data_IF_136511629645
#
_entry.id   IF_136511629645
#
_cell.length_a   1.000
_cell.length_b   1.000
_cell.length_c   1.000
_cell.angle_alpha   90.00
_cell.angle_beta   90.00
_cell.angle_gamma   90.00
#
_symmetry.space_group_name_H-M   'P 1'
#
loop_
_entity.id
_entity.type
_entity.pdbx_description
1 polymer ?
#
# COMPACT_ATOMS: atom_id res chain seq x y z
N UNK A 1 0.59 28.82 -1.26
CA UNK A 1 1.40 29.10 -0.34
C UNK A 1 2.47 28.25 0.51
N UNK A 2 3.80 28.86 0.55
CA UNK A 2 4.92 27.37 0.68
C UNK A 2 4.51 27.55 2.60
N UNK A 3 4.46 26.15 3.17
CA UNK A 3 5.02 26.10 4.84
C UNK A 3 6.16 26.79 4.88
N UNK A 4 5.93 27.49 6.37
CA UNK A 4 6.81 28.10 7.27
C UNK A 4 8.19 27.03 7.73
N UNK A 5 9.27 27.54 8.53
CA UNK A 5 10.20 26.29 8.62
C UNK A 5 9.41 25.84 10.09
N UNK A 6 8.53 26.96 10.87
CA UNK A 6 8.02 26.25 12.00
C UNK A 6 7.28 25.75 11.90
N UNK A 7 6.24 25.79 10.76
CA UNK A 7 5.21 24.99 10.46
C UNK A 7 5.55 23.35 10.10
N UNK A 8 6.21 23.78 9.21
CA UNK A 8 7.58 21.90 9.13
C UNK A 8 7.97 21.45 10.02
N UNK A 9 8.48 22.02 11.21
CA UNK A 9 8.84 21.29 12.49
C UNK A 9 8.14 21.23 13.18
N UNK A 10 7.01 22.04 13.40
CA UNK A 10 5.79 21.43 14.43
C UNK A 10 4.90 20.69 13.70
N UNK A 11 5.24 19.86 12.40
CA UNK A 11 4.48 18.38 12.00
C UNK A 11 5.52 17.77 11.74
N UNK A 12 6.53 17.74 12.57
CA UNK A 12 8.04 16.37 12.67
C UNK A 12 9.00 16.63 11.48
N UNK A 13 9.32 17.53 10.38
CA UNK A 13 9.91 17.82 9.35
C UNK A 13 11.69 17.81 10.42
N UNK A 14 12.56 16.69 9.78
CA UNK A 14 13.81 16.40 10.02
C UNK A 14 14.70 17.35 9.11
N UNK A 15 15.97 17.68 10.34
CA UNK A 15 16.98 18.22 9.44
C UNK A 15 18.35 17.34 9.72
N UNK A 16 19.39 17.43 9.38
CA UNK A 16 20.57 16.36 9.72
C UNK A 16 20.85 16.50 10.96
N UNK A 17 21.03 18.45 11.15
CA UNK A 17 21.67 18.98 12.58
C UNK A 17 20.38 18.34 13.69
N UNK A 18 19.26 17.37 13.76
CA UNK A 18 18.30 16.85 14.53
C UNK A 18 18.78 15.55 14.76
N UNK A 19 19.23 15.02 13.76
CA UNK A 19 19.84 13.70 13.53
C UNK A 19 21.32 13.34 14.57
N UNK A 20 22.05 14.61 14.29
CA UNK A 20 23.53 14.44 14.96
C UNK A 20 22.85 14.77 16.19
N UNK A 21 22.07 15.82 16.64
CA UNK A 21 22.33 16.13 17.76
C UNK A 21 21.53 14.94 19.06
N UNK A 22 20.65 13.91 18.72
CA UNK A 22 20.31 12.50 19.24
C UNK A 22 21.08 11.75 18.99
N UNK A 23 22.03 11.69 18.14
CA UNK A 23 23.40 10.25 17.84
C UNK A 23 23.90 9.86 18.91
N UNK A 24 24.02 10.84 20.03
CA UNK A 24 24.71 10.36 21.19
C UNK A 24 23.52 9.59 22.55
N UNK A 25 22.40 9.47 21.91
CA UNK A 25 21.19 8.72 22.96
C UNK A 25 21.62 7.29 22.54
N UNK A 26 21.37 6.42 23.84
CA UNK A 26 21.18 5.02 24.23
C UNK A 26 19.70 4.60 23.55
N UNK A 27 19.66 3.62 22.89
CA UNK A 27 18.55 3.15 22.15
C UNK A 27 17.30 2.94 23.55
N UNK A 28 17.41 2.69 24.80
CA UNK A 28 16.35 3.28 25.64
C UNK A 28 16.02 4.63 25.43
N UNK A 29 17.14 5.44 25.70
CA UNK A 29 16.30 7.10 25.18
C UNK A 29 16.03 7.31 24.28
N UNK A 30 16.01 6.80 23.24
CA UNK A 30 15.63 7.43 22.08
C UNK A 30 13.80 6.25 21.96
N UNK A 31 13.77 5.06 22.34
CA UNK A 31 12.64 4.71 22.85
C UNK A 31 12.02 5.55 23.54
N UNK A 32 12.33 6.19 24.77
CA UNK A 32 11.51 7.01 25.41
C UNK A 32 11.29 8.64 24.68
N UNK A 33 11.97 8.79 23.49
CA UNK A 33 11.90 10.11 22.77
C UNK A 33 10.89 9.55 21.67
N UNK A 34 10.26 8.72 21.72
CA UNK A 34 8.94 7.85 20.97
C UNK A 34 7.93 8.79 21.30
N UNK A 35 8.05 9.21 22.76
CA UNK A 35 6.66 9.73 23.55
C UNK A 35 7.50 11.06 23.81
N UNK A 36 7.71 11.76 23.31
CA UNK A 36 8.06 13.40 23.55
C UNK A 36 6.98 14.02 22.64
N UNK A 37 6.95 15.35 23.55
CA UNK A 37 5.76 16.42 22.72
C UNK A 37 6.13 16.92 21.90
N UNK A 38 7.71 16.95 21.46
CA UNK A 38 8.21 17.79 19.91
C UNK A 38 8.32 16.47 18.61
N UNK A 39 7.82 17.01 17.63
CA UNK A 39 7.91 15.90 17.09
C UNK A 39 8.89 15.49 15.77
N UNK A 40 10.01 16.32 16.40
CA UNK A 40 11.14 16.51 15.80
C UNK A 40 12.04 15.49 16.48
N UNK A 41 12.23 15.62 17.63
CA UNK A 41 12.91 14.29 18.32
C UNK A 41 12.04 12.99 18.50
N UNK A 42 10.30 13.01 17.88
CA UNK A 42 10.17 11.87 17.81
C UNK A 42 10.55 11.44 16.59
N UNK A 43 10.56 12.13 15.18
CA UNK A 43 10.94 11.52 14.28
C UNK A 43 12.37 11.43 14.37
N UNK A 44 12.93 11.75 15.06
CA UNK A 44 15.01 11.63 15.02
C UNK A 44 14.88 10.28 15.83
N UNK A 45 13.86 9.83 16.77
CA UNK A 45 14.13 8.75 17.30
C UNK A 45 13.64 7.39 16.34
N UNK A 46 12.73 7.62 15.73
CA UNK A 46 12.28 6.75 14.60
C UNK A 46 13.48 6.48 13.70
N UNK A 47 13.91 7.41 13.38
CA UNK A 47 15.18 7.15 11.97
C UNK A 47 16.80 6.52 12.71
N UNK A 48 17.01 6.88 14.27
CA UNK A 48 17.61 6.31 14.57
C UNK A 48 17.59 4.89 15.10
N UNK A 49 16.89 4.74 15.76
CA UNK A 49 16.19 3.08 16.27
C UNK A 49 16.46 2.60 14.70
N UNK A 50 15.76 2.78 13.94
CA UNK A 50 15.29 1.78 12.75
C UNK A 50 16.89 1.62 11.89
N UNK A 51 17.90 2.73 11.97
CA UNK A 51 19.32 2.11 11.40
C UNK A 51 20.25 1.55 12.30
N UNK A 52 19.86 1.78 13.67
CA UNK A 52 20.65 0.92 15.05
C UNK A 52 20.88 -0.37 14.91
N UNK A 53 19.56 -0.84 14.80
CA UNK A 53 18.69 -2.25 15.49
C UNK A 53 18.68 -2.85 13.91
N UNK A 54 19.21 -4.17 13.70
CA UNK A 54 17.82 -4.94 12.62
C UNK A 54 16.37 -5.02 13.06
N UNK A 55 15.78 -5.59 12.11
CA UNK A 55 14.24 -5.10 12.21
C UNK A 55 14.30 -6.39 13.30
N UNK A 56 13.59 -5.94 14.49
CA UNK A 56 13.21 -6.95 15.90
C UNK A 56 11.72 -6.74 15.75
N UNK A 57 11.07 -7.57 16.20
CA UNK A 57 9.20 -8.36 15.89
C UNK A 57 9.25 -6.87 17.25
N UNK A 58 9.92 -6.58 18.17
CA UNK A 58 9.74 -5.70 19.48
C UNK A 58 9.94 -4.26 18.95
N UNK A 59 10.67 -3.89 17.98
CA UNK A 59 10.96 -2.52 17.79
C UNK A 59 9.92 -2.24 16.76
N UNK A 60 9.46 -3.51 15.51
CA UNK A 60 8.30 -3.45 14.63
C UNK A 60 7.15 -3.34 15.87
N UNK A 61 6.98 -3.87 16.60
CA UNK A 61 5.90 -3.78 17.51
C UNK A 61 5.74 -2.38 18.14
N UNK A 62 6.30 -1.68 18.52
CA UNK A 62 6.77 -0.41 19.47
C UNK A 62 6.41 0.63 18.41
N UNK A 63 7.01 0.45 16.92
CA UNK A 63 6.53 1.75 15.68
C UNK A 63 4.96 1.19 15.43
N UNK A 64 4.84 0.07 15.51
CA UNK A 64 3.33 0.10 14.99
C UNK A 64 2.27 0.15 16.26
N UNK A 65 2.66 0.73 17.30
CA UNK A 65 2.12 0.93 18.31
C UNK A 65 1.75 2.70 18.02
N UNK A 66 3.07 3.36 17.81
CA UNK A 66 3.52 4.78 17.74
C UNK A 66 2.60 5.00 16.72
N UNK A 67 2.59 4.30 15.74
CA UNK A 67 1.68 4.78 14.25
C UNK A 67 0.29 5.22 14.51
N UNK A 68 -0.23 4.16 15.79
CA UNK A 68 -1.77 4.08 15.42
C UNK A 68 -1.98 5.44 16.30
N UNK A 69 -1.26 5.99 17.22
CA UNK A 69 -1.87 7.24 18.00
C UNK A 69 -0.90 8.53 17.47
N UNK A 70 -0.43 8.04 16.25
CA UNK A 70 0.95 10.08 15.63
C UNK A 70 -0.43 10.51 15.10
N UNK A 71 0.04 11.90 15.07
CA UNK A 71 -0.72 12.92 14.28
C UNK A 71 -0.14 13.94 13.33
N UNK A 72 1.39 13.66 13.78
CA UNK A 72 2.50 15.03 12.79
C UNK A 72 2.81 13.96 11.46
N UNK A 73 2.48 14.50 10.82
CA UNK A 73 3.03 13.73 9.30
C UNK A 73 4.23 13.22 9.01
N UNK A 74 5.56 14.13 9.10
CA UNK A 74 6.77 13.72 9.18
C UNK A 74 6.91 12.37 10.22
N UNK A 75 6.71 12.53 10.97
CA UNK A 75 6.80 11.29 12.15
C UNK A 75 6.25 10.26 11.75
N UNK A 76 4.82 10.37 10.99
CA UNK A 76 4.32 8.98 10.24
C UNK A 76 5.13 8.35 9.08
N UNK A 77 5.52 9.33 8.28
CA UNK A 77 6.55 8.65 7.15
C UNK A 77 7.49 8.63 7.79
N UNK A 78 8.17 8.95 8.35
CA UNK A 78 9.44 8.04 9.15
C UNK A 78 9.05 6.57 9.73
N UNK A 79 7.44 6.49 10.45
CA UNK A 79 7.23 5.48 11.02
C UNK A 79 6.43 4.34 9.67
N UNK A 80 6.26 4.67 8.88
CA UNK A 80 6.39 4.18 7.90
C UNK A 80 7.24 3.34 6.77
N UNK A 81 8.18 3.96 6.74
CA UNK A 81 9.52 4.18 6.50
C UNK A 81 10.17 2.72 6.97
N UNK A 82 10.47 2.89 8.35
CA UNK A 82 10.58 2.18 8.99
C UNK A 82 10.42 0.70 9.31
N UNK A 83 9.11 0.75 9.02
CA UNK A 83 8.21 -0.47 9.28
C UNK A 83 8.37 -1.26 7.68
N UNK A 84 8.24 -0.68 6.62
CA UNK A 84 8.60 -1.34 5.35
C UNK A 84 9.71 -1.57 4.76
N UNK A 85 10.56 -2.00 6.10
CA UNK A 85 11.96 -2.84 6.11
C UNK A 85 11.74 -4.01 6.98
N UNK A 86 10.72 -4.24 7.60
CA UNK A 86 10.04 -5.29 7.92
C UNK A 86 10.17 -6.40 7.15
N UNK A 87 9.40 -7.81 7.67
CA UNK A 87 9.22 -8.98 7.32
C UNK A 87 7.95 -9.60 7.14
N UNK A 88 7.70 -10.72 7.02
CA UNK A 88 6.52 -11.06 6.78
C UNK A 88 5.61 -11.30 8.41
N UNK A 89 6.76 -10.94 9.74
CA UNK A 89 6.16 -10.79 11.02
C UNK A 89 5.40 -9.82 11.13
N UNK A 90 6.26 -8.30 10.77
CA UNK A 90 5.87 -7.13 10.44
C UNK A 90 4.12 -6.82 9.99
N UNK A 91 4.24 -7.75 8.70
CA UNK A 91 3.24 -7.56 7.76
C UNK A 91 1.51 -8.07 8.42
N UNK A 92 2.45 -9.42 9.55
CA UNK A 92 0.76 -9.81 10.82
C UNK A 92 0.56 -8.58 11.40
N UNK A 93 1.40 -8.06 11.89
CA UNK A 93 1.16 -6.94 12.77
C UNK A 93 0.62 -5.95 12.35
N UNK A 94 0.41 -5.62 10.91
CA UNK A 94 0.27 -4.18 10.35
C UNK A 94 -1.35 -4.56 9.74
N UNK A 95 -1.63 -6.06 8.99
CA UNK A 95 -2.73 -6.40 8.47
C UNK A 95 -3.58 -6.30 9.54
N UNK A 96 -4.24 -6.56 11.00
CA UNK A 96 -5.43 -6.00 11.63
C UNK A 96 -5.61 -4.39 11.69
N UNK A 97 -4.55 -3.50 10.96
CA UNK A 97 -4.92 -2.57 11.66
C UNK A 97 -5.45 -1.69 9.97
N UNK A 98 -5.29 -2.61 9.01
CA UNK A 98 -5.92 -2.08 7.57
C UNK A 98 -7.14 -1.39 7.63
N UNK A 99 -7.09 -0.14 7.36
CA UNK A 99 -8.72 0.61 7.44
C UNK A 99 -8.56 1.03 8.76
N UNK A 100 -8.25 1.02 9.44
CA UNK A 100 -8.29 1.07 11.16
C UNK A 100 -7.67 2.88 11.09
N UNK A 101 -6.73 3.04 10.11
CA UNK A 101 -5.51 3.82 10.73
C UNK A 101 -5.92 5.72 10.26
N UNK A 102 -6.48 6.51 10.44
CA UNK A 102 -6.81 8.17 9.50
C UNK A 102 -8.48 7.73 8.86
N UNK A 103 -8.63 8.85 8.09
CA UNK A 103 -9.58 8.80 7.50
C UNK A 103 -9.81 9.04 6.10
N UNK A 104 -8.41 8.88 5.48
CA UNK A 104 -8.39 9.15 3.78
C UNK A 104 -8.60 7.65 3.27
N UNK A 105 -8.80 7.09 3.30
CA UNK A 105 -9.45 5.75 2.55
C UNK A 105 -10.61 5.90 1.73
N UNK A 106 -10.85 5.36 0.61
CA UNK A 106 -12.19 5.59 0.02
C UNK A 106 -13.11 5.15 0.83
N UNK A 107 -13.97 5.26 0.32
CA UNK A 107 -15.46 5.04 1.33
C UNK A 107 -16.47 4.67 0.02
N UNK A 108 -15.96 5.32 -1.27
CA UNK A 108 -16.67 4.83 -2.48
C UNK A 108 -15.67 4.91 -3.42
N UNK A 109 -16.37 4.64 -4.62
CA UNK A 109 -15.56 4.48 -6.45
C UNK A 109 -15.27 6.14 -6.20
N UNK A 110 -13.91 6.43 -6.78
CA UNK A 110 -13.75 7.84 -7.28
C UNK A 110 -14.20 8.15 -8.70
N UNK A 111 -15.34 9.30 -8.88
CA UNK A 111 -15.94 9.34 -9.33
C UNK A 111 -14.95 10.26 -10.50
N UNK A 112 -13.76 10.76 -10.02
CA UNK A 112 -12.74 11.23 -10.96
C UNK A 112 -11.93 10.17 -11.63
N UNK A 113 -11.73 10.16 -12.82
CA UNK A 113 -11.12 8.95 -13.38
C UNK A 113 -9.29 9.04 -13.18
N UNK A 114 -8.98 8.37 -12.61
CA UNK A 114 -7.39 8.36 -12.75
C UNK A 114 -6.66 8.31 -13.59
N UNK A 115 -5.87 9.54 -14.30
CA UNK A 115 -5.39 9.57 -15.66
C UNK A 115 -3.86 9.09 -16.18
N UNK A 116 -3.20 8.78 -14.81
CA UNK A 116 -1.92 8.18 -15.22
C UNK A 116 -1.74 6.63 -15.48
N UNK A 117 -0.82 6.45 -16.51
CA UNK A 117 -0.52 4.68 -16.64
C UNK A 117 -0.13 4.32 -15.53
N UNK A 118 0.69 4.99 -14.51
CA UNK A 118 1.25 3.93 -13.18
C UNK A 118 0.16 3.99 -12.23
N UNK A 119 0.27 2.41 -11.27
CA UNK A 119 -0.42 2.34 -10.69
C UNK A 119 -0.82 3.76 -9.00
N UNK A 120 -2.31 3.56 -8.67
CA UNK A 120 -1.99 4.87 -7.69
C UNK A 120 -1.81 4.15 -6.64
N UNK A 121 -1.01 5.39 -5.77
CA UNK A 121 -0.37 4.86 -4.44
C UNK A 121 -1.97 4.68 -3.66
N UNK A 122 -1.79 3.88 -2.34
CA UNK A 122 -2.61 3.74 -1.33
C UNK A 122 -3.06 4.59 -0.75
N UNK A 123 -4.52 5.16 -0.17
CA UNK A 123 -5.08 6.06 0.62
C UNK A 123 -4.29 5.58 1.78
N UNK A 124 -4.97 4.34 2.14
CA UNK A 124 -5.04 3.57 3.71
C UNK A 124 -2.97 4.02 4.25
N UNK A 125 -3.22 4.03 5.26
CA UNK A 125 -1.18 4.10 5.40
C UNK A 125 -0.81 2.82 5.88
N UNK A 126 -1.70 1.60 5.84
CA UNK A 126 -1.11 0.36 6.21
C UNK A 126 -0.82 -0.55 4.92
N UNK A 127 -1.92 -0.10 4.22
CA UNK A 127 -1.98 -0.59 2.92
C UNK A 127 -0.95 0.16 1.95
N UNK A 128 -0.47 1.41 2.38
CA UNK A 128 0.59 1.92 1.56
C UNK A 128 2.06 1.43 2.44
N UNK A 129 2.59 0.75 3.38
CA UNK A 129 3.29 0.50 4.05
C UNK A 129 3.74 -1.15 3.40
N UNK A 130 2.49 -1.84 3.55
CA UNK A 130 2.27 -3.36 3.01
C UNK A 130 2.30 -2.95 1.64
N UNK A 131 2.42 -2.14 0.47
CA UNK A 131 2.57 -2.36 -0.88
C UNK A 131 4.29 -1.94 -0.90
N UNK A 132 5.23 -1.73 -0.27
CA UNK A 132 6.20 -1.05 -0.73
C UNK A 132 7.00 -2.10 0.73
N UNK A 133 7.10 -2.96 1.38
CA UNK A 133 7.61 -3.86 2.04
C UNK A 133 7.87 -5.13 0.77
N UNK A 134 8.98 -5.78 0.91
CA UNK A 134 9.42 -7.32 0.26
C UNK A 134 8.31 -7.86 -0.36
N UNK A 135 8.14 -8.42 -1.51
CA UNK A 135 7.55 -9.34 -2.11
C UNK A 135 7.68 -10.60 -1.63
N UNK A 136 7.98 -11.14 -0.36
CA UNK A 136 7.54 -12.03 0.53
C UNK A 136 6.79 -11.71 1.31
N UNK A 137 5.95 -11.01 1.35
CA UNK A 137 4.49 -10.48 1.67
C UNK A 137 3.43 -10.95 1.45
N UNK A 138 3.38 -10.64 -0.09
CA UNK A 138 2.21 -11.06 -0.57
C UNK A 138 1.40 -12.39 -0.60
N UNK A 139 1.81 -13.01 0.33
CA UNK A 139 1.00 -14.39 0.52
C UNK A 139 0.11 -14.17 1.83
N UNK A 140 1.04 -13.14 2.64
CA UNK A 140 0.38 -12.65 4.16
C UNK A 140 -0.67 -11.82 3.41
N UNK A 141 -0.83 -10.62 2.62
CA UNK A 141 -1.99 -9.80 1.63
C UNK A 141 -2.87 -10.65 0.81
N UNK A 142 -2.78 -11.99 0.12
CA UNK A 142 -3.46 -12.26 -0.29
C UNK A 142 -4.76 -12.93 0.86
N UNK A 143 -3.94 -13.83 2.19
CA UNK A 143 -4.83 -13.79 2.69
C UNK A 143 -5.71 -12.94 3.45
N UNK A 144 -5.37 -11.99 3.73
CA UNK A 144 -6.05 -10.67 4.05
C UNK A 144 -7.26 -10.52 2.72
N UNK A 145 -7.22 -10.81 1.98
CA UNK A 145 -7.65 -10.21 0.74
C UNK A 145 -9.23 -11.35 0.97
N UNK A 146 -8.55 -12.75 1.35
CA UNK A 146 -9.68 -14.35 0.86
C UNK A 146 -10.17 -14.00 2.68
N UNK A 147 -9.60 -14.06 3.59
CA UNK A 147 -10.23 -14.11 4.94
C UNK A 147 -10.43 -13.31 5.93
N UNK A 148 -9.80 -11.60 5.64
CA UNK A 148 -9.69 -10.41 6.36
C UNK A 148 -11.68 -10.34 5.87
N UNK A 149 -11.48 -9.46 7.22
CA UNK A 149 -12.97 -8.37 7.71
C UNK A 149 -13.29 -7.89 5.77
N UNK A 150 -14.16 -7.00 5.89
CA UNK A 150 -14.03 -6.04 4.32
C UNK A 150 -13.63 -5.00 4.32
N UNK A 151 -13.38 -4.49 5.65
CA UNK A 151 -12.42 -3.08 5.65
C UNK A 151 -11.00 -3.06 5.64
N UNK A 152 -10.54 -4.89 6.13
CA UNK A 152 -8.73 -5.20 5.71
C UNK A 152 -8.75 -5.39 4.10
N UNK A 153 -9.71 -6.34 3.43
CA UNK A 153 -9.98 -6.81 2.59
C UNK A 153 -9.73 -5.61 1.27
N UNK A 154 -10.66 -4.52 1.20
CA UNK A 154 -10.41 -3.48 0.28
C UNK A 154 -9.37 -2.61 0.42
N UNK A 155 -8.48 -2.66 1.36
CA UNK A 155 -7.39 -1.71 1.85
C UNK A 155 -5.89 -3.10 1.27
N UNK A 156 -6.11 -4.45 1.54
CA UNK A 156 -5.64 -5.53 0.77
C UNK A 156 -5.37 -5.23 -0.73
N UNK A 157 -6.52 -5.24 -1.11
CA UNK A 157 -6.67 -5.21 -2.36
C UNK A 157 -5.82 -4.26 -3.36
N UNK A 158 -5.48 -3.28 -2.20
CA UNK A 158 -5.06 -1.97 -3.20
C UNK A 158 -3.03 -2.03 -3.27
N UNK A 159 -2.99 -2.84 -1.79
CA UNK A 159 -2.05 -2.98 -1.75
C UNK A 159 -0.80 -4.33 -2.53
N UNK A 160 -2.07 -5.46 -2.73
CA UNK A 160 -2.00 -6.56 -3.83
C UNK A 160 -1.21 -5.58 -4.82
N UNK A 161 -2.22 -4.89 -5.53
CA UNK A 161 -2.48 -4.25 -7.00
C UNK A 161 -1.16 -3.70 -6.83
N UNK A 162 -0.75 -3.04 -6.19
CA UNK A 162 0.64 -1.90 -5.84
C UNK A 162 2.28 -2.97 -6.02
N UNK A 163 2.05 -3.60 -5.50
CA UNK A 163 3.03 -4.75 -5.10
C UNK A 163 3.16 -5.45 -6.44
N UNK A 164 2.28 -6.00 -6.66
CA UNK A 164 2.27 -6.56 -7.84
C UNK A 164 2.53 -6.21 -9.31
N UNK A 165 2.11 -4.56 -9.01
CA UNK A 165 2.81 -3.60 -10.57
C UNK A 165 3.69 -3.33 -10.24
N UNK A 166 4.98 -2.87 -9.32
CA UNK A 166 5.97 -2.38 -9.01
C UNK A 166 7.07 -3.59 -8.42
N UNK A 167 6.62 -4.44 -8.15
CA UNK A 167 7.67 -5.47 -7.46
C UNK A 167 7.88 -6.64 -8.64
N UNK A 168 9.06 -7.35 -8.60
CA UNK A 168 9.29 -8.54 -9.42
C UNK A 168 8.90 -9.61 -7.95
N UNK A 169 7.41 -10.31 -8.70
CA UNK A 169 6.89 -11.17 -7.82
C UNK A 169 7.01 -12.33 -8.24
N UNK A 170 7.14 -13.49 -7.20
CA UNK A 170 7.43 -14.59 -8.31
C UNK A 170 6.00 -15.11 -9.32
N UNK A 171 6.05 -16.04 -10.32
CA UNK A 171 5.05 -16.10 -11.03
C UNK A 171 3.39 -16.45 -10.20
N UNK A 172 3.76 -17.82 -9.50
CA UNK A 172 2.75 -18.23 -8.61
C UNK A 172 2.83 -17.72 -7.63
N UNK A 173 3.04 -16.31 -6.96
CA UNK A 173 2.36 -15.87 -6.04
C UNK A 173 1.64 -15.05 -6.94
N UNK A 174 2.10 -14.17 -8.00
CA UNK A 174 1.31 -13.36 -8.65
C UNK A 174 -0.09 -14.32 -9.09
N UNK A 175 0.16 -15.49 -9.80
CA UNK A 175 -0.90 -16.40 -10.08
C UNK A 175 -2.49 -16.25 -9.02
N UNK A 176 -1.56 -16.37 -7.54
CA UNK A 176 -2.38 -16.58 -6.29
C UNK A 176 -3.06 -15.65 -5.96
N UNK A 177 -2.42 -14.27 -6.18
CA UNK A 177 -3.12 -13.05 -6.36
C UNK A 177 -4.16 -13.15 -7.21
N UNK A 178 -4.04 -13.25 -8.61
CA UNK A 178 -5.07 -12.88 -9.74
C UNK A 178 -6.17 -13.80 -9.37
N UNK A 179 -6.04 -15.05 -8.66
CA UNK A 179 -7.19 -15.81 -8.49
C UNK A 179 -8.09 -15.19 -7.80
N UNK A 180 -7.32 -14.82 -6.48
CA UNK A 180 -7.93 -14.07 -4.63
C UNK A 180 -8.24 -13.02 -5.30
N UNK A 181 -8.12 -12.33 -5.99
CA UNK A 181 -9.08 -11.36 -6.24
C UNK A 181 -10.52 -11.59 -7.53
N UNK A 182 -9.64 -12.43 -8.37
CA UNK A 182 -10.88 -12.74 -9.29
C UNK A 182 -12.09 -13.40 -8.42
N UNK A 183 -11.97 -14.50 -7.51
CA UNK A 183 -13.03 -15.05 -6.72
C UNK A 183 -13.90 -13.96 -5.76
N UNK A 184 -12.80 -12.75 -5.06
CA UNK A 184 -12.81 -11.93 -4.83
C UNK A 184 -14.41 -11.03 -5.35
N UNK A 185 -14.08 -10.57 -6.58
CA UNK A 185 -15.13 -9.78 -7.66
C UNK A 185 -15.94 -11.18 -8.17
N UNK A 186 -16.31 -12.17 -7.78
CA UNK A 186 -16.99 -12.79 -8.50
C UNK A 186 -18.08 -13.09 -6.78
N UNK A 187 -17.81 -13.06 -6.15
CA UNK A 187 -18.49 -13.51 -4.47
C UNK A 187 -18.85 -12.11 -4.25
N UNK A 188 -19.22 -10.56 -4.84
CA UNK A 188 -19.04 -9.58 -3.73
C UNK A 188 -19.67 -9.15 -5.27
N UNK A 189 -20.43 -9.60 -5.78
CA UNK A 189 -21.38 -8.12 -6.66
C UNK A 189 -22.17 -6.95 -6.49
N UNK A 190 -22.25 -6.61 -5.43
CA UNK A 190 -22.99 -5.98 -4.47
C UNK A 190 -22.22 -4.47 -3.55
N UNK A 191 -20.55 -4.80 -3.78
CA UNK A 191 -20.03 -4.17 -3.30
C UNK A 191 -18.90 -3.33 -4.27
N UNK A 192 -19.99 -2.26 -5.03
CA UNK A 192 -18.86 -1.45 -5.89
C UNK A 192 -17.72 -0.94 -5.51
N UNK A 193 -17.34 -0.70 -4.18
CA UNK A 193 -15.92 -0.14 -4.26
C UNK A 193 -15.03 -1.22 -4.01
N UNK A 194 -15.12 -2.46 -3.47
CA UNK A 194 -14.33 -4.13 -3.78
C UNK A 194 -14.32 -4.17 -4.69
N UNK A 195 -15.38 -4.14 -5.74
CA UNK A 195 -15.48 -4.25 -7.22
C UNK A 195 -13.85 -3.11 -8.16
N UNK A 196 -14.19 -2.24 -7.69
CA UNK A 196 -14.00 -0.74 -8.20
C UNK A 196 -11.97 -1.32 -7.98
N UNK A 197 -12.24 -1.25 -6.81
CA UNK A 197 -10.59 -1.75 -6.13
C UNK A 197 -9.47 -2.83 -6.97
N UNK A 198 -10.99 -3.63 -6.93
CA UNK A 198 -10.32 -4.81 -7.58
C UNK A 198 -10.00 -4.87 -9.15
N UNK A 199 -11.10 -4.11 -9.98
CA UNK A 199 -10.79 -3.68 -11.48
C UNK A 199 -9.99 -2.71 -11.49
N UNK A 200 -9.42 -2.07 -10.76
CA UNK A 200 -8.15 -1.46 -10.49
C UNK A 200 -6.61 -2.35 -10.75
N UNK A 201 -6.69 -2.93 -9.78
CA UNK A 201 -5.54 -3.91 -9.09
C UNK A 201 -5.37 -5.26 -10.43
N UNK A 202 -6.38 -5.40 -11.18
CA UNK A 202 -6.08 -6.15 -12.55
C UNK A 202 -5.11 -5.74 -13.15
N UNK A 203 -5.25 -4.48 -13.45
CA UNK A 203 -4.05 -3.82 -14.22
C UNK A 203 -2.51 -3.74 -14.28
N UNK A 204 -2.69 -4.63 -12.67
CA UNK A 204 -0.76 -5.10 -12.73
C UNK A 204 -0.63 -6.73 -12.72
N UNK A 205 -1.59 -7.06 -13.62
CA UNK A 205 -1.68 -8.74 -14.01
C UNK A 205 -1.40 -8.52 -15.54
N UNK A 206 0.30 -9.21 -15.91
CA UNK A 206 -0.11 -9.24 -17.31
C UNK A 206 -0.30 -10.95 -17.73
N UNK A 207 -2.15 -11.14 -17.63
CA UNK A 207 -2.42 -12.51 -17.86
C UNK A 207 -3.80 -12.49 -18.89
N UNK A 208 -3.87 -12.91 -19.83
CA UNK A 208 -5.29 -13.65 -20.66
C UNK A 208 -6.17 -13.17 -19.97
N UNK A 209 -6.66 -13.75 -19.13
CA UNK A 209 -7.71 -13.72 -18.01
C UNK A 209 -8.30 -12.45 -17.79
N UNK A 210 -7.31 -11.92 -17.98
CA UNK A 210 -7.62 -10.14 -17.42
C UNK A 210 -8.14 -9.39 -17.99
N UNK A 211 -7.70 -9.35 -19.64
CA UNK A 211 -7.91 -8.65 -20.25
C UNK A 211 -9.64 -9.16 -20.73
N UNK A 212 -10.10 -10.64 -20.57
CA UNK A 212 -11.58 -11.16 -20.95
C UNK A 212 -12.24 -10.56 -19.50
N UNK A 213 -12.05 -10.72 -18.42
CA UNK A 213 -12.11 -9.79 -17.20
C UNK A 213 -12.83 -8.50 -16.98
N UNK A 214 -11.63 -7.78 -17.42
CA UNK A 214 -11.90 -6.38 -17.77
C UNK A 214 -12.67 -6.11 -18.99
N UNK A 215 -12.83 -6.62 -19.98
CA UNK A 215 -13.77 -6.90 -21.12
C UNK A 215 -15.14 -7.01 -20.96
N UNK A 216 -15.36 -7.87 -20.56
CA UNK A 216 -16.86 -8.54 -19.76
C UNK A 216 -17.75 -7.52 -18.75
N UNK A 217 -16.72 -6.91 -17.99
CA UNK A 217 -16.86 -5.64 -17.10
C UNK A 217 -17.22 -4.57 -17.78
N UNK A 218 -16.42 -4.01 -18.82
CA UNK A 218 -17.33 -3.12 -19.92
C UNK A 218 -18.54 -3.24 -20.28
N UNK A 219 -18.94 -4.46 -20.49
CA UNK A 219 -19.65 -4.95 -21.71
C UNK A 219 -21.01 -4.95 -20.67
N UNK A 220 -20.66 -5.39 -19.38
CA UNK A 220 -21.74 -5.69 -18.71
C UNK A 220 -22.12 -4.95 -17.49
N UNK A 221 -21.16 -4.23 -16.38
CA UNK A 221 -21.40 -4.04 -15.86
C UNK A 221 -22.17 -2.49 -15.44
N UNK A 222 -23.38 -2.49 -14.95
CA UNK A 222 -23.98 -1.28 -14.82
C UNK A 222 -23.51 0.19 -14.17
N UNK A 223 -22.60 0.26 -13.51
CA UNK A 223 -21.65 0.94 -12.53
C UNK A 223 -20.80 1.78 -13.35
N UNK A 224 -20.88 3.07 -14.34
CA UNK A 224 -20.41 3.56 -15.06
C UNK A 224 -18.75 4.29 -14.11
N UNK A 225 -19.05 4.03 -13.11
CA UNK A 225 -17.20 4.22 -12.32
C UNK A 225 -16.15 3.14 -12.25
N UNK A 226 -17.13 2.38 -12.58
CA UNK A 226 -16.29 0.74 -12.59
C UNK A 226 -16.02 0.27 -13.70
N UNK A 227 -17.19 0.66 -14.94
CA UNK A 227 -16.77 0.71 -16.23
C UNK A 227 -15.72 1.54 -17.32
N UNK A 228 -15.72 2.71 -16.41
CA UNK A 228 -14.25 3.71 -16.83
C UNK A 228 -13.22 2.92 -16.37
N UNK A 229 -12.74 2.66 -14.74
CA UNK A 229 -11.84 1.96 -14.46
C UNK A 229 -11.63 0.53 -14.94
N UNK A 230 -12.52 -0.03 -14.98
CA UNK A 230 -11.88 -1.24 -16.50
C UNK A 230 -11.62 -0.65 -17.55
N UNK A 231 -11.97 0.27 -18.18
CA UNK A 231 -11.44 0.72 -19.39
C UNK A 231 -9.86 1.20 -19.42
N UNK A 232 -9.60 2.24 -18.24
CA UNK A 232 -8.07 2.54 -18.13
C UNK A 232 -7.39 1.11 -17.68
N UNK A 233 -8.11 0.14 -16.68
CA UNK A 233 -7.01 -0.81 -16.53
C UNK A 233 -6.68 -1.55 -18.15
N UNK A 234 -7.12 -2.12 -18.98
CA UNK A 234 -7.23 -2.49 -20.11
C UNK A 234 -6.26 -1.62 -21.31
N UNK A 235 -6.21 -0.47 -20.94
CA UNK A 235 -5.49 0.61 -21.55
C UNK A 235 -4.33 0.32 -21.17
N UNK A 236 -4.00 0.26 -19.64
CA UNK A 236 -2.47 -0.01 -19.10
C UNK A 236 -2.52 -1.02 -19.16
N UNK A 237 -2.90 -2.37 -19.19
CA UNK A 237 -2.80 -4.09 -19.53
C UNK A 237 -2.28 -3.62 -20.58
N UNK A 238 -2.26 -3.47 -21.93
CA UNK A 238 -2.47 -3.16 -23.27
C UNK A 238 -0.41 -2.56 -23.93
N UNK A 239 -0.27 -1.38 -23.06
CA UNK A 239 1.10 -0.44 -22.98
C UNK A 239 2.20 -1.86 -22.39
N UNK A 240 1.90 -2.71 -21.72
CA UNK A 240 2.84 -3.36 -20.94
C UNK A 240 3.58 -4.35 -21.76
N UNK A 241 4.82 -4.36 -21.54
CA UNK A 241 5.63 -5.17 -22.69
C UNK A 241 5.47 -6.66 -23.16
N UNK A 242 5.05 -7.37 -22.40
CA UNK A 242 5.00 -8.71 -22.22
C UNK A 242 3.76 -9.53 -23.10
N UNK A 243 2.84 -8.70 -23.24
CA UNK A 243 1.55 -8.41 -24.01
C UNK A 243 1.82 -8.21 -25.39
N UNK A 244 2.76 -7.24 -25.97
CA UNK A 244 3.32 -7.07 -27.62
C UNK A 244 3.60 -7.83 -27.93
N UNK A 245 4.57 -8.95 -26.92
CA UNK A 245 5.42 -9.92 -27.62
C UNK A 245 4.42 -11.55 -28.13
N UNK A 246 3.41 -11.36 -27.29
CA UNK A 246 1.99 -12.41 -27.99
C UNK A 246 1.22 -12.16 -28.98
N UNK A 247 0.88 -10.63 -29.31
CA UNK A 247 0.48 -10.40 -30.03
C UNK A 247 1.09 -9.81 -31.87
N UNK A 248 2.41 -9.81 -31.75
CA UNK A 248 3.10 -9.93 -32.90
C UNK A 248 3.67 -11.15 -33.49
N UNK A 249 2.82 -12.21 -32.71
CA UNK A 249 3.33 -13.44 -33.04
C UNK A 249 1.97 -14.26 -33.44
N UNK A 250 0.96 -13.76 -33.06
CA UNK A 250 -0.44 -14.10 -33.65
C UNK A 250 -0.69 -13.32 -35.20
N UNK A 251 0.29 -12.72 -34.96
CA UNK A 251 -0.60 -11.61 -36.69
C UNK A 251 0.49 -12.01 -37.69
N UNK A 252 1.52 -13.36 -37.54
CA UNK A 252 2.63 -13.70 -38.90
C UNK A 252 2.02 -14.98 -39.02
#
# INVERSE_FOLDING_TARGET
>A
MKSSVSQLRGRGFLRDEDIEASRHLSAAELTRQLDSTDAVERSAAVRLLSRAARPDASLNQLFVERLMRETKLYTKLELCEALQVGGRETAQLLIPLLGAIGRNQHTQPAVEAFKKASYPLPRDIVARILARMDPVVLPTLIAAVVDGSRTQAVEAIDAVGFLCFYSAVATTDRLAALHALTEKLRGNPGDELMQWKIVRALESFNHPDVMLILEQIVARNTSPVIVREAQRSLAVVAEQPALRASFDTEMR
#
